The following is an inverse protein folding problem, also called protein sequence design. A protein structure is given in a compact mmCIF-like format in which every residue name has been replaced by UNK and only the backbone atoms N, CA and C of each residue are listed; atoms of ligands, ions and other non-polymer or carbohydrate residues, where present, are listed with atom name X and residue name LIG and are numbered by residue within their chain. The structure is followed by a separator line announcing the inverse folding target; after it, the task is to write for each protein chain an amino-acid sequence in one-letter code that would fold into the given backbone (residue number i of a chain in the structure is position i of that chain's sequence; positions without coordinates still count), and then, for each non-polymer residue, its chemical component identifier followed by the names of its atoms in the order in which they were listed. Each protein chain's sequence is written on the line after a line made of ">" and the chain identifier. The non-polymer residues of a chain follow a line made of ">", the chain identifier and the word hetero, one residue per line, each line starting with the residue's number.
data_IF_442703886933
#
_entry.id   IF_442703886933
#
_cell.length_a   1.000
_cell.length_b   1.000
_cell.length_c   1.000
_cell.angle_alpha   90.00
_cell.angle_beta   90.00
_cell.angle_gamma   90.00
#
_symmetry.space_group_name_H-M   'P 1'
#
loop_
_entity.id
_entity.type
_entity.pdbx_description
1 polymer ?
#
# COMPACT_ATOMS: atom_id res chain seq x y z
N UNK A 1 1.35 17.48 -5.96
CA UNK A 1 1.09 16.34 -6.95
C UNK A 1 0.38 15.54 -6.58
N UNK A 2 -1.24 15.36 -7.60
CA UNK A 2 -1.42 14.38 -7.36
C UNK A 2 -0.94 12.88 -8.04
N UNK A 3 -0.95 12.03 -6.68
CA UNK A 3 -0.91 10.65 -7.37
C UNK A 3 -1.71 10.28 -8.59
N UNK A 4 -1.77 9.47 -9.68
CA UNK A 4 -2.34 8.86 -10.54
C UNK A 4 -2.11 7.37 -11.27
N UNK A 5 -3.06 6.64 -11.28
CA UNK A 5 -2.90 5.40 -11.86
C UNK A 5 -1.73 5.20 -12.93
N UNK A 6 -0.60 3.90 -12.19
CA UNK A 6 0.91 3.82 -12.66
C UNK A 6 1.43 4.04 -12.20
N UNK A 7 1.68 5.39 -11.24
CA UNK A 7 2.71 5.82 -10.09
C UNK A 7 3.13 4.92 -8.98
N UNK A 8 4.90 4.99 -8.92
CA UNK A 8 4.68 4.30 -8.21
C UNK A 8 5.15 4.62 -6.77
N UNK A 9 5.04 3.59 -5.62
CA UNK A 9 5.29 4.01 -4.49
C UNK A 9 6.02 3.40 -3.67
N UNK A 10 6.75 3.24 -2.55
CA UNK A 10 7.06 2.58 -1.82
C UNK A 10 6.70 2.46 -0.51
N UNK A 11 6.49 1.02 0.18
CA UNK A 11 5.59 1.14 1.41
C UNK A 11 6.92 0.44 2.25
N UNK A 12 7.03 0.73 3.43
CA UNK A 12 8.24 0.03 4.40
C UNK A 12 6.97 -0.27 6.15
N UNK A 13 7.80 -1.31 7.15
CA UNK A 13 7.36 -1.22 7.82
C UNK A 13 6.66 0.00 8.89
N UNK A 14 5.87 -0.26 9.75
CA UNK A 14 4.78 0.77 10.55
C UNK A 14 4.09 1.57 9.48
N UNK A 15 3.80 2.07 7.91
CA UNK A 15 3.36 2.70 6.90
C UNK A 15 1.81 2.05 6.67
N UNK A 16 0.99 2.71 7.29
CA UNK A 16 -0.54 2.45 6.28
C UNK A 16 -0.26 2.75 4.66
N UNK A 17 -0.52 1.61 3.74
CA UNK A 17 -0.87 1.47 2.59
C UNK A 17 -2.02 2.82 2.26
N UNK A 18 -1.54 3.37 1.14
CA UNK A 18 -2.34 4.52 1.31
C UNK A 18 -3.25 4.70 0.27
N UNK A 19 -2.70 3.70 -0.65
CA UNK A 19 -3.41 3.36 -2.22
C UNK A 19 -3.59 1.86 -2.20
N UNK A 20 -4.43 1.48 -3.28
CA UNK A 20 -4.39 0.19 -3.68
C UNK A 20 -3.54 0.12 -4.42
N UNK A 21 -3.16 -1.10 -4.98
CA UNK A 21 -2.16 -1.71 -6.03
C UNK A 21 -1.59 -2.79 -5.93
N UNK A 22 -0.55 -3.05 -6.73
CA UNK A 22 0.47 -4.50 -6.93
C UNK A 22 1.73 -3.97 -6.68
N UNK A 23 2.24 -5.09 -5.96
CA UNK A 23 3.58 -5.30 -5.37
C UNK A 23 4.50 -5.44 -6.64
N UNK A 24 5.19 -4.49 -7.29
CA UNK A 24 5.92 -4.95 -8.85
C UNK A 24 7.67 -4.85 -8.15
N UNK A 25 8.53 -5.04 -6.74
CA UNK A 25 9.51 -5.58 -6.04
C UNK A 25 9.02 -5.59 -4.87
N UNK A 26 10.62 -6.63 -4.37
CA UNK A 26 9.80 -6.65 -2.72
C UNK A 26 9.00 -7.18 -2.34
N UNK A 27 9.09 -7.43 -1.03
CA UNK A 27 7.99 -8.62 -0.16
C UNK A 27 7.88 -7.73 1.19
N UNK A 28 6.39 -7.95 1.82
CA UNK A 28 6.29 -7.39 2.97
C UNK A 28 4.91 -8.12 2.83
N UNK A 29 5.22 -8.09 4.29
CA UNK A 29 3.95 -8.33 5.44
C UNK A 29 2.66 -7.39 6.31
N UNK A 30 1.81 -7.77 5.57
CA UNK A 30 0.70 -7.20 5.25
C UNK A 30 -0.32 -7.64 6.82
N UNK A 31 -0.43 -6.48 7.64
CA UNK A 31 -1.76 -6.71 8.33
C UNK A 31 -3.27 -5.74 8.02
N UNK A 32 -4.06 -7.52 7.69
CA UNK A 32 -5.31 -7.26 6.87
C UNK A 32 -6.42 -6.78 8.18
N UNK A 33 -6.19 -6.66 9.21
CA UNK A 33 -6.95 -7.12 10.08
C UNK A 33 -8.23 -6.08 10.14
N UNK A 34 -7.93 -4.58 9.72
CA UNK A 34 -8.74 -3.35 9.72
C UNK A 34 -9.91 -3.94 8.70
N UNK A 35 -9.71 -5.07 7.52
CA UNK A 35 -10.52 -5.31 6.47
C UNK A 35 -10.93 -6.57 6.61
N UNK A 36 -10.41 -7.57 7.22
CA UNK A 36 -10.91 -9.06 7.45
C UNK A 36 -11.81 -9.46 9.06
N UNK A 37 -10.79 -8.51 9.55
CA UNK A 37 -11.04 -9.27 11.08
C UNK A 37 -10.03 -9.86 11.56
N UNK A 38 -9.25 -10.39 10.73
CA UNK A 38 -8.00 -11.53 11.25
C UNK A 38 -6.82 -10.56 11.39
N UNK A 39 -6.31 -11.33 12.55
CA UNK A 39 -5.08 -10.63 13.44
C UNK A 39 -3.30 -11.10 12.39
N UNK A 40 -4.09 -11.95 11.73
CA UNK A 40 -2.75 -12.84 11.04
C UNK A 40 -2.21 -11.73 9.45
N UNK A 41 -1.04 -11.23 9.66
CA UNK A 41 -0.40 -10.68 8.66
C UNK A 41 -0.18 -11.73 7.37
N UNK A 42 -0.45 -11.13 6.35
CA UNK A 42 -0.63 -12.28 4.83
C UNK A 42 0.65 -11.22 4.37
N UNK A 43 1.66 -12.47 3.63
CA UNK A 43 2.81 -11.79 3.03
C UNK A 43 2.61 -11.67 1.39
N UNK A 44 2.64 -10.19 1.04
CA UNK A 44 2.64 -10.10 -0.86
C UNK A 44 4.01 -9.59 -1.15
N UNK A 45 4.05 -10.45 -2.22
CA UNK A 45 5.31 -9.91 -2.99
C UNK A 45 4.65 -10.02 -4.57
N UNK A 46 5.78 -9.40 -5.18
CA UNK A 46 5.54 -9.70 -6.62
C UNK A 46 4.53 -9.55 -7.51
N UNK A 47 3.75 -9.06 -8.25
CA UNK A 47 2.76 -9.37 -8.68
C UNK A 47 1.17 -9.82 -7.65
N UNK A 48 1.42 -9.71 -6.00
CA UNK A 48 0.58 -9.52 -5.02
C UNK A 48 0.09 -8.01 -5.27
N UNK A 49 -1.57 -8.15 -4.87
CA UNK A 49 -2.09 -7.00 -4.90
C UNK A 49 -2.05 -6.36 -3.22
N UNK A 50 -1.99 -5.31 -3.00
CA UNK A 50 -2.05 -4.53 -1.43
C UNK A 50 -3.04 -3.51 -1.76
N UNK A 51 -4.02 -3.37 -0.52
CA UNK A 51 -4.94 -2.63 -0.49
C UNK A 51 -4.91 -1.55 0.68
N UNK A 52 -5.35 -0.32 0.53
CA UNK A 52 -5.61 0.99 1.13
C UNK A 52 -6.23 0.85 2.55
N UNK A 53 -5.41 1.29 3.51
CA UNK A 53 -5.62 1.16 4.86
C UNK A 53 -5.25 0.09 5.87
N UNK A 54 -4.80 -1.10 4.91
CA UNK A 54 -3.52 -1.98 5.76
C UNK A 54 -2.25 -1.66 6.10
N UNK A 55 -1.81 -2.22 6.91
CA UNK A 55 -0.70 -1.97 7.52
C UNK A 55 0.66 -2.69 7.34
N UNK A 56 1.81 -2.45 6.96
CA UNK A 56 2.78 -3.27 6.29
C UNK A 56 3.46 -3.28 7.90
N UNK A 57 3.53 -5.01 8.73
CA UNK A 57 4.10 -4.60 9.27
C UNK A 57 5.48 -4.94 9.71
N UNK A 58 5.92 -5.71 8.39
CA UNK A 58 7.68 -5.77 8.12
C UNK A 58 7.94 -6.22 6.71
N UNK A 59 9.08 -5.62 6.34
CA UNK A 59 9.67 -5.54 5.24
C UNK A 59 9.11 -3.80 4.24
N UNK A 60 9.81 -4.59 3.35
CA UNK A 60 9.37 -3.52 1.86
C UNK A 60 9.43 -3.82 0.72
N UNK A 61 8.49 -2.83 -0.03
CA UNK A 61 7.93 -3.23 -1.34
C UNK A 61 8.11 -2.03 -2.08
N UNK A 62 7.94 -1.96 -3.45
CA UNK A 62 7.62 -1.03 -4.57
C UNK A 62 6.07 -1.27 -5.56
N UNK A 63 5.42 -0.75 -4.97
CA UNK A 63 3.93 -0.35 -5.44
C UNK A 63 3.70 0.41 -6.71
N UNK A 64 2.81 -0.70 -7.80
CA UNK A 64 2.50 0.17 -8.69
C UNK A 64 1.04 0.62 -8.56
N UNK A 65 0.61 1.59 -8.40
CA UNK A 65 -1.17 2.35 -8.11
C UNK A 65 -2.01 1.76 -9.20
N UNK A 66 -3.01 0.73 -8.88
CA UNK A 66 -3.89 0.35 -10.03
C UNK A 66 -5.27 1.21 -9.87
N UNK A 67 -5.68 2.06 -8.63
CA UNK A 67 -6.57 2.86 -8.92
C UNK A 67 -6.75 3.85 -7.98
N UNK A 68 -6.91 5.30 -8.23
CA UNK A 68 -6.53 6.30 -7.28
C UNK A 68 -8.62 6.65 -7.04
N UNK A 69 -9.22 5.72 -6.86
CA UNK A 69 -10.22 6.35 -6.31
C UNK A 69 -10.69 7.53 -5.68
N UNK A 70 -11.11 8.32 -6.26
CA UNK A 70 -11.60 9.75 -5.24
C UNK A 70 -12.06 9.93 -4.46
N UNK A 71 -12.04 8.89 -3.56
CA UNK A 71 -12.71 8.75 -2.31
C UNK A 71 -11.65 7.87 -1.01
N UNK A 72 -10.51 8.13 -1.42
CA UNK A 72 -9.24 8.06 -0.18
C UNK A 72 -9.44 9.49 -0.10
N UNK A 73 -9.36 9.52 1.77
CA UNK A 73 -9.07 10.97 2.48
C UNK A 73 -7.87 11.48 2.42
N UNK A 74 -7.26 11.10 1.07
CA UNK A 74 -5.28 11.70 1.61
C UNK A 74 -5.38 12.60 0.75
N UNK A 75 -5.90 13.70 -0.21
CA UNK A 75 -5.54 14.63 -0.49
C UNK A 75 -4.27 15.64 0.59
N UNK A 76 -4.18 14.97 1.81
CA UNK A 76 -2.97 15.79 2.89
C UNK A 76 -2.05 14.83 3.26
N UNK A 77 -1.58 13.91 2.76
CA UNK A 77 -1.01 13.26 2.70
C UNK A 77 -0.05 12.67 1.97
N UNK A 78 0.35 13.04 0.95
CA UNK A 78 1.55 13.06 0.05
C UNK A 78 2.26 14.19 -0.26
N UNK A 79 3.15 14.37 0.72
CA UNK A 79 4.49 14.60 0.87
C UNK A 79 5.79 13.86 1.13
N UNK A 80 5.71 13.17 0.76
CA UNK A 80 6.62 12.04 0.79
C UNK A 80 6.39 11.13 -0.60
N UNK A 81 7.20 11.32 -1.77
CA UNK A 81 8.79 12.07 -1.65
C UNK A 81 8.90 12.72 -3.25
N UNK A 82 8.91 14.16 -2.93
CA UNK A 82 9.17 15.03 -3.44
C UNK A 82 8.39 16.41 -4.26
#
# INVERSE_FOLDING_TARGET
>A
NEVVAGDQIIIRQGEVIPLDGVVIDGVVLVNESSMTGEPEAVRRDKDSSVYAGTVVEDGKAIVEVRSTSKTSRYEKIVNLIE
#
